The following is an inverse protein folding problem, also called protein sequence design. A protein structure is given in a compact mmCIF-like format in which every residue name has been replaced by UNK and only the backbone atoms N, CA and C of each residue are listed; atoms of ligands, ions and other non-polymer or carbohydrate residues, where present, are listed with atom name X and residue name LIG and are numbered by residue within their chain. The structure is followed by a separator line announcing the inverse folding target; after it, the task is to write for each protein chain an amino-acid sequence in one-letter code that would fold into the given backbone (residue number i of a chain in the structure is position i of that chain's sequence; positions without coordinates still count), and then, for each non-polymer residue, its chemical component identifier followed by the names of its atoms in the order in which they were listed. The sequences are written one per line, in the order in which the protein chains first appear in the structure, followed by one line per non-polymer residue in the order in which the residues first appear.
data_IF_464354642220
#
_entry.id   IF_464354642220
#
_cell.length_a   1.000
_cell.length_b   1.000
_cell.length_c   1.000
_cell.angle_alpha   90.00
_cell.angle_beta   90.00
_cell.angle_gamma   90.00
#
_symmetry.space_group_name_H-M   'P 1'
#
loop_
_entity.id
_entity.type
_entity.pdbx_description
1 polymer ?
#
# COMPACT_ATOMS: atom_id res chain seq x y z
N UNK A 1 -19.60 -1.72 1.32
CA UNK A 1 -19.44 -1.89 2.43
C UNK A 1 -18.87 -0.80 3.12
N UNK A 2 -19.54 -0.59 4.54
CA UNK A 2 -19.53 0.68 4.87
C UNK A 2 -17.98 0.98 5.16
N UNK A 3 -17.45 1.82 5.31
CA UNK A 3 -16.27 2.66 5.57
C UNK A 3 -16.11 3.14 6.51
N UNK A 4 -15.90 2.24 7.78
CA UNK A 4 -15.45 3.07 8.62
C UNK A 4 -14.95 4.16 9.39
N UNK A 5 -14.91 4.84 9.94
CA UNK A 5 -14.03 6.79 10.74
C UNK A 5 -12.79 5.45 10.91
N UNK A 6 -12.02 6.57 10.69
CA UNK A 6 -10.36 6.36 10.65
C UNK A 6 -9.63 7.59 11.33
N UNK A 7 -9.17 7.84 12.45
CA UNK A 7 -8.58 8.74 13.18
C UNK A 7 -7.30 9.77 12.94
N UNK A 8 -7.30 10.58 12.47
CA UNK A 8 -6.24 11.31 11.87
C UNK A 8 -4.38 10.96 12.95
N UNK A 9 -3.72 10.43 12.36
CA UNK A 9 -2.19 10.04 12.84
C UNK A 9 -2.27 9.20 14.02
N UNK A 10 -2.57 8.11 13.79
CA UNK A 10 -3.19 7.10 15.21
C UNK A 10 -1.57 6.37 15.54
N UNK A 11 -1.41 6.16 17.06
CA UNK A 11 -0.33 5.71 16.94
C UNK A 11 -0.42 4.04 16.97
N UNK A 12 -1.31 3.59 16.41
CA UNK A 12 -1.90 2.07 16.22
C UNK A 12 -1.21 2.00 14.89
N UNK A 13 -1.99 2.53 13.95
CA UNK A 13 -1.66 2.46 12.30
C UNK A 13 0.05 2.82 12.31
N UNK A 14 0.90 3.77 13.34
CA UNK A 14 2.45 3.96 13.53
C UNK A 14 3.10 2.82 13.63
N UNK A 15 2.43 1.67 14.28
CA UNK A 15 3.05 0.50 14.82
C UNK A 15 3.00 -0.42 13.86
N UNK A 16 1.60 -0.52 13.17
CA UNK A 16 1.14 -1.14 12.43
C UNK A 16 2.09 -1.12 10.70
N UNK A 17 2.58 0.15 10.68
CA UNK A 17 3.32 0.63 9.58
C UNK A 17 4.90 0.10 9.97
N UNK A 18 5.30 0.33 11.19
CA UNK A 18 6.36 0.01 11.56
C UNK A 18 6.65 -1.76 11.52
N UNK A 19 5.86 -2.65 11.76
CA UNK A 19 5.52 -3.57 11.81
C UNK A 19 5.31 -4.13 10.33
N UNK A 20 4.62 -3.67 9.39
CA UNK A 20 4.77 -4.21 7.93
C UNK A 20 5.90 -4.07 7.23
N UNK A 21 6.60 -2.78 7.48
CA UNK A 21 7.90 -3.13 6.82
C UNK A 21 8.92 -4.07 6.93
N UNK A 22 8.74 -4.82 8.22
CA UNK A 22 9.34 -5.71 8.82
C UNK A 22 9.20 -6.94 7.88
N UNK A 23 7.95 -7.38 7.49
CA UNK A 23 7.03 -8.09 6.41
C UNK A 23 7.72 -7.82 4.89
N UNK A 24 7.56 -6.55 4.69
CA UNK A 24 7.98 -5.83 3.43
C UNK A 24 8.95 -6.21 2.80
N UNK A 25 10.68 -6.42 4.10
CA UNK A 25 11.66 -6.31 3.93
C UNK A 25 12.03 -8.21 3.81
N UNK A 26 11.19 -8.41 4.21
CA UNK A 26 11.71 -9.99 4.11
C UNK A 26 11.35 -10.27 2.90
N UNK A 27 10.37 -10.15 2.44
CA UNK A 27 9.40 -10.62 1.19
C UNK A 27 10.19 -10.01 -0.18
N UNK A 28 10.70 -8.58 0.32
CA UNK A 28 11.40 -8.22 -0.99
C UNK A 28 12.98 -8.55 -1.15
N UNK A 29 13.54 -9.30 0.17
CA UNK A 29 14.48 -10.04 0.21
C UNK A 29 14.85 -11.61 -0.36
N UNK A 30 13.69 -11.74 -0.65
CA UNK A 30 13.49 -13.45 -0.72
C UNK A 30 12.73 -13.59 -2.18
N UNK A 31 12.07 -12.45 -2.52
CA UNK A 31 11.88 -12.90 -4.43
C UNK A 31 12.31 -12.33 -5.23
N UNK A 32 12.59 -12.07 -6.62
CA UNK A 32 13.28 -11.65 -7.16
C UNK A 32 12.62 -10.26 -7.69
N UNK A 33 13.52 -9.36 -8.13
CA UNK A 33 13.28 -8.03 -8.20
C UNK A 33 12.28 -7.91 -9.45
N UNK A 34 11.47 -7.25 -9.13
CA UNK A 34 10.26 -6.95 -10.29
C UNK A 34 10.58 -5.53 -10.63
N UNK A 35 10.17 -4.87 -12.11
CA UNK A 35 10.60 -3.36 -12.21
C UNK A 35 9.97 -2.63 -12.11
N UNK A 36 8.40 -2.63 -11.43
CA UNK A 36 7.66 -2.04 -10.84
C UNK A 36 7.83 -2.37 -8.90
N UNK A 37 8.64 -3.32 -8.63
CA UNK A 37 8.74 -3.16 -7.17
C UNK A 37 7.76 -4.24 -6.45
N UNK A 38 6.79 -4.60 -7.18
CA UNK A 38 5.73 -5.61 -6.85
C UNK A 38 5.71 -7.20 -5.39
N UNK A 39 7.56 -6.90 -5.79
CA UNK A 39 8.15 -8.17 -4.88
C UNK A 39 8.34 -7.77 -3.84
N UNK A 40 7.63 -6.38 -3.46
CA UNK A 40 8.22 -5.83 -2.05
C UNK A 40 6.56 -5.27 -1.50
N UNK A 41 5.93 -5.48 -2.16
CA UNK A 41 4.34 -4.99 -1.79
C UNK A 41 3.63 -6.60 -0.51
N UNK A 42 2.98 -5.96 0.00
CA UNK A 42 1.97 -6.76 0.71
C UNK A 42 0.80 -7.07 -0.16
N UNK A 43 0.04 -7.79 0.29
CA UNK A 43 -1.56 -8.15 -0.15
C UNK A 43 -2.34 -8.21 1.53
N UNK A 44 -4.03 -6.94 0.95
CA UNK A 44 -4.40 -7.02 2.00
C UNK A 44 -5.57 -8.21 2.08
N UNK A 45 -5.71 -8.90 2.86
CA UNK A 45 -6.59 -10.08 3.09
C UNK A 45 -7.59 -9.92 4.07
N UNK A 46 -8.40 -10.87 4.26
CA UNK A 46 -9.22 -11.42 5.40
C UNK A 46 -8.52 -11.70 6.79
N UNK A 47 -7.09 -11.92 6.45
CA UNK A 47 -6.62 -12.42 7.35
C UNK A 47 -5.54 -11.38 8.12
N UNK A 48 -5.33 -10.02 6.97
CA UNK A 48 -4.37 -9.65 7.70
C UNK A 48 -3.34 -8.83 6.32
N UNK A 49 -2.53 -8.48 6.42
CA UNK A 49 -1.49 -8.06 5.73
C UNK A 49 -0.04 -9.16 5.00
N UNK A 50 -0.64 -9.82 4.08
CA UNK A 50 0.00 -10.71 3.73
C UNK A 50 1.52 -10.62 3.00
N UNK A 51 2.42 -11.46 2.92
CA UNK A 51 3.28 -12.01 1.87
C UNK A 51 3.27 -12.05 0.83
N UNK A 52 2.34 -13.27 0.98
CA UNK A 52 1.96 -14.29 0.24
C UNK A 52 3.36 -15.00 0.20
N UNK A 53 4.05 -16.11 -0.60
CA UNK A 53 4.25 -17.64 -0.04
C UNK A 53 5.81 -16.89 -0.69
N UNK A 54 6.48 -17.51 -0.49
CA UNK A 54 8.46 -16.81 -0.50
C UNK A 54 9.20 -17.68 -0.45
N UNK A 55 10.65 -17.51 -1.38
CA UNK A 55 11.26 -19.02 -1.45
C UNK A 55 12.46 -18.84 -0.04
N UNK A 56 12.14 -19.93 0.61
CA UNK A 56 13.20 -20.09 2.27
C UNK A 56 14.09 -21.24 2.45
N UNK A 57 15.26 -21.14 1.51
CA UNK A 57 15.56 -22.78 1.13
C UNK A 57 15.09 -23.83 0.33
N UNK A 58 15.07 -24.76 0.37
CA UNK A 58 14.47 -25.53 -0.11
C UNK A 58 12.84 -25.90 -0.24
N UNK A 59 12.42 -24.82 0.89
CA UNK A 59 11.41 -24.97 1.17
C UNK A 59 10.43 -23.57 0.85
N UNK A 60 8.98 -23.14 1.55
CA UNK A 60 8.14 -22.16 1.03
C UNK A 60 8.55 -20.95 2.52
N UNK A 61 8.37 -20.37 2.74
CA UNK A 61 7.75 -19.37 4.09
C UNK A 61 6.64 -18.20 3.80
N UNK A 62 5.97 -17.79 4.66
CA UNK A 62 4.83 -16.84 4.34
C UNK A 62 4.54 -16.21 5.68
N UNK A 63 4.21 -15.15 5.78
CA UNK A 63 4.31 -14.17 6.86
C UNK A 63 2.58 -13.60 7.00
N UNK A 64 2.04 -13.10 7.74
CA UNK A 64 0.80 -12.50 7.74
C UNK A 64 0.61 -11.80 8.90
N UNK A 65 0.53 -10.57 9.07
CA UNK A 65 0.40 -9.77 10.18
C UNK A 65 -0.86 -9.27 10.32
N UNK A 66 -1.78 -9.86 11.30
CA UNK A 66 -2.84 -9.70 11.91
C UNK A 66 -3.26 -8.97 13.05
N UNK A 67 -3.54 -7.71 12.44
CA UNK A 67 -4.00 -6.64 13.32
C UNK A 67 -4.90 -6.31 14.27
N UNK A 68 -5.66 -7.68 14.32
CA UNK A 68 -6.34 -7.42 15.52
C UNK A 68 -6.33 -8.89 16.65
N UNK A 69 -5.47 -9.28 16.69
CA UNK A 69 -4.45 -10.15 17.47
C UNK A 69 -3.13 -9.70 17.87
N UNK A 70 -3.02 -8.88 17.29
CA UNK A 70 -1.46 -7.91 17.09
C UNK A 70 -0.41 -9.02 17.40
N UNK A 71 -0.33 -9.60 16.24
CA UNK A 71 0.44 -10.83 15.91
C UNK A 71 0.85 -10.94 14.60
N UNK A 72 2.27 -11.48 14.08
CA UNK A 72 2.86 -11.90 12.78
C UNK A 72 2.59 -13.60 13.00
N UNK A 73 1.41 -14.17 12.06
CA UNK A 73 1.55 -15.42 12.17
C UNK A 73 2.61 -16.21 11.13
N UNK A 74 3.19 -17.05 10.84
CA UNK A 74 4.45 -17.74 9.90
C UNK A 74 4.76 -19.07 9.56
N UNK A 75 5.02 -18.84 8.28
CA UNK A 75 5.00 -20.34 8.13
C UNK A 75 6.90 -20.18 7.86
N UNK A 76 7.60 -21.32 8.65
CA UNK A 76 9.23 -21.50 8.30
C UNK A 76 9.43 -22.55 8.41
N UNK A 77 10.88 -22.77 8.24
CA UNK A 77 11.12 -23.88 7.71
C UNK A 77 10.93 -25.39 8.74
N UNK A 78 10.50 -25.02 10.28
CA UNK A 78 10.11 -25.93 11.69
C UNK A 78 8.63 -25.77 11.31
N UNK A 79 7.68 -25.67 10.69
CA UNK A 79 6.79 -25.31 10.44
C UNK A 79 5.93 -23.88 10.64
N UNK A 80 4.20 -23.67 11.16
CA UNK A 80 3.92 -22.40 11.48
C UNK A 80 4.26 -21.98 12.74
N UNK A 81 4.21 -20.73 13.43
CA UNK A 81 5.09 -20.21 13.90
C UNK A 81 3.90 -18.90 14.23
N UNK A 82 3.94 -18.21 15.51
CA UNK A 82 3.08 -16.85 15.85
C UNK A 82 4.71 -15.98 16.54
N UNK A 83 4.33 -15.11 16.23
CA UNK A 83 5.05 -13.86 17.11
C UNK A 83 3.91 -13.06 17.43
N UNK A 84 4.08 -12.42 18.80
CA UNK A 84 3.18 -11.20 19.01
C UNK A 84 4.13 -9.48 18.65
N UNK A 85 2.80 -8.98 18.55
CA UNK A 85 3.36 -7.85 18.60
C UNK A 85 3.77 -6.66 19.56
N UNK A 86 4.69 -6.87 20.33
CA UNK A 86 5.29 -6.48 21.54
C UNK A 86 6.55 -6.08 21.59
N UNK A 87 6.83 -5.13 21.77
CA UNK A 87 8.20 -3.92 21.58
C UNK A 87 8.70 -3.61 20.52
N UNK A 88 9.95 -2.92 20.15
CA UNK A 88 10.61 -2.40 19.42
C UNK A 88 10.03 -3.43 18.08
N UNK A 89 10.57 -2.72 16.77
CA UNK A 89 9.93 -3.33 15.71
C UNK A 89 11.45 -4.71 15.43
N UNK A 90 12.39 -4.10 15.93
CA UNK A 90 13.42 -4.76 15.47
C UNK A 90 13.90 -6.16 16.56
N UNK A 91 13.31 -5.98 17.59
CA UNK A 91 13.21 -6.86 18.54
C UNK A 91 12.24 -8.22 17.83
N UNK A 92 10.74 -7.57 17.68
CA UNK A 92 9.97 -8.35 16.64
C UNK A 92 10.66 -9.28 15.61
N UNK A 93 11.26 -8.44 14.41
CA UNK A 93 11.75 -8.79 13.35
C UNK A 93 12.54 -9.77 13.50
N UNK A 94 13.78 -9.53 14.48
CA UNK A 94 14.40 -11.01 14.96
C UNK A 94 13.78 -11.99 15.48
N UNK A 95 12.81 -12.04 16.65
CA UNK A 95 12.04 -13.29 16.49
C UNK A 95 11.65 -13.93 14.93
N UNK A 96 11.00 -13.02 14.46
CA UNK A 96 10.58 -13.40 12.75
C UNK A 96 10.84 -14.30 12.22
N UNK A 97 12.51 -13.66 12.28
CA UNK A 97 14.07 -14.10 11.24
C UNK A 97 14.25 -15.53 12.24
N UNK A 98 14.21 -15.46 13.65
CA UNK A 98 14.62 -16.74 14.18
C UNK A 98 13.27 -18.12 13.88
N UNK A 99 12.34 -17.33 13.71
CA UNK A 99 11.39 -18.79 13.27
C UNK A 99 10.93 -18.59 12.45
N UNK A 100 11.30 -18.13 10.98
CA UNK A 100 11.60 -18.63 9.23
C UNK A 100 13.00 -19.67 9.36
N UNK A 101 13.56 -19.55 10.52
CA UNK A 101 14.80 -21.22 10.10
C UNK A 101 16.01 -20.94 9.07
N UNK A 102 15.83 -19.88 8.15
CA UNK A 102 16.74 -19.69 6.80
C UNK A 102 17.29 -18.69 6.93
N UNK A 103 18.52 -18.45 6.54
CA UNK A 103 19.22 -17.30 6.44
C UNK A 103 18.78 -16.09 5.46
N UNK A 104 18.16 -15.04 5.97
CA UNK A 104 17.78 -13.98 4.67
C UNK A 104 18.26 -12.67 5.12
N UNK A 105 18.26 -12.29 3.72
CA UNK A 105 19.49 -11.26 3.54
C UNK A 105 18.63 -9.54 3.92
N UNK A 106 18.90 -9.41 4.87
CA UNK A 106 18.02 -7.86 5.76
C UNK A 106 18.67 -7.76 6.97
N UNK A 107 18.94 -6.46 7.27
CA UNK A 107 19.50 -5.80 8.29
C UNK A 107 18.41 -5.46 9.06
N UNK A 108 18.66 -6.60 10.68
CA UNK A 108 17.39 -5.87 11.40
C UNK A 108 17.61 -4.69 12.46
N UNK A 109 19.13 -4.34 12.11
CA UNK A 109 19.47 -3.14 12.98
C UNK A 109 18.68 -2.03 12.20
N UNK A 110 18.42 -1.97 10.82
CA UNK A 110 17.71 -0.97 9.97
C UNK A 110 15.93 -0.84 10.96
N UNK A 111 15.54 -1.44 11.50
CA UNK A 111 14.25 -1.80 11.95
C UNK A 111 14.60 -0.76 13.68
N UNK A 112 15.53 -0.70 14.20
CA UNK A 112 15.66 0.31 15.36
C UNK A 112 14.86 1.43 14.99
N UNK A 113 15.05 2.38 13.95
CA UNK A 113 14.53 3.92 13.74
C UNK A 113 12.68 3.66 13.45
N UNK A 114 12.37 2.59 13.51
CA UNK A 114 10.71 2.55 13.22
C UNK A 114 10.14 2.84 14.68
N UNK A 115 9.63 3.43 14.57
CA UNK A 115 8.49 4.03 15.70
C UNK A 115 7.81 3.01 16.31
N UNK A 116 7.29 2.69 16.97
CA UNK A 116 6.76 1.74 17.61
C UNK A 116 5.58 2.55 19.28
N UNK A 117 4.31 2.72 18.62
CA UNK A 117 3.99 3.83 20.02
C UNK A 117 3.06 2.47 20.57
N UNK A 118 1.68 3.38 20.98
CA UNK A 118 0.51 2.43 21.65
C UNK A 118 -0.07 1.80 20.63
N UNK A 119 -0.53 0.55 20.86
CA UNK A 119 -1.26 -0.50 19.55
C UNK A 119 -2.61 -0.99 20.80
N UNK A 120 -3.92 -0.19 19.70
CA UNK A 120 -5.27 -0.51 20.46
C UNK A 120 -5.43 -1.77 19.19
N UNK A 121 -5.48 -2.92 19.53
CA UNK A 121 -6.19 -4.09 18.64
C UNK A 121 -7.90 -3.55 18.35
N UNK A 122 -8.61 -2.68 18.58
CA UNK A 122 -9.57 -2.32 18.08
C UNK A 122 -9.30 -1.61 17.22
N UNK A 123 -8.34 -0.43 17.56
CA UNK A 123 -8.58 0.28 16.49
C UNK A 123 -7.34 -0.34 15.01
N UNK A 124 -6.46 -1.38 15.47
CA UNK A 124 -5.81 -2.06 14.27
C UNK A 124 -7.30 -2.65 13.58
N UNK A 125 -7.62 -3.03 13.56
CA UNK A 125 -9.07 -4.47 13.75
C UNK A 125 -9.63 -2.87 12.64
N UNK A 126 -10.30 -1.96 12.93
CA UNK A 126 -11.43 -0.93 12.30
C UNK A 126 -10.09 -0.39 11.33
N UNK A 127 -9.27 -0.58 11.39
CA UNK A 127 -8.42 0.10 10.20
C UNK A 127 -8.16 -0.91 9.19
N UNK A 128 -8.10 -2.29 9.82
CA UNK A 128 -7.96 -3.36 8.89
C UNK A 128 -8.98 -3.72 8.03
N UNK A 129 -10.06 -3.09 8.46
CA UNK A 129 -11.44 -3.17 7.95
C UNK A 129 -11.76 -2.37 6.65
N UNK A 130 -11.09 -1.08 7.37
CA UNK A 130 -11.12 -0.18 6.28
C UNK A 130 -10.28 -0.25 4.98
N UNK A 131 -9.41 -1.35 5.31
CA UNK A 131 -8.22 -1.70 4.00
C UNK A 131 -8.74 -2.49 3.03
N UNK A 132 -9.83 -3.76 3.74
CA UNK A 132 -10.47 -4.36 3.12
C UNK A 132 -11.84 -3.54 2.05
N UNK A 133 -12.55 -2.75 2.86
CA UNK A 133 -13.58 -1.96 2.01
C UNK A 133 -12.84 -1.55 0.38
N UNK A 134 -11.62 -0.52 1.27
CA UNK A 134 -10.83 0.12 -0.28
C UNK A 134 -10.30 -0.76 -0.77
N UNK A 135 -9.48 -2.31 -0.46
CA UNK A 135 -9.62 -3.27 -1.55
C UNK A 135 -10.70 -3.57 -2.57
N UNK A 136 -11.36 -4.38 -2.11
CA UNK A 136 -13.01 -4.26 -3.13
C UNK A 136 -12.93 -3.21 -3.66
N UNK A 137 -13.01 -2.02 -3.06
CA UNK A 137 -13.83 -1.09 -4.03
C UNK A 137 -12.50 -0.63 -5.33
N UNK A 138 -11.56 -0.56 -4.62
CA UNK A 138 -10.52 -0.70 -5.81
C UNK A 138 -10.48 -1.99 -6.84
N UNK A 139 -10.96 -3.42 -6.25
CA UNK A 139 -11.07 -4.38 -7.34
C UNK A 139 -11.99 -4.73 -8.13
N UNK A 140 -12.98 -3.70 -7.70
CA UNK A 140 -14.20 -3.56 -8.61
C UNK A 140 -14.37 -2.39 -9.61
N UNK A 141 -13.18 -1.78 -9.26
CA UNK A 141 -12.65 -0.55 -10.41
C UNK A 141 -12.08 -0.89 -11.36
N UNK A 142 -10.95 -2.11 -10.83
CA UNK A 142 -9.79 -2.15 -11.83
C UNK A 142 -10.32 -3.30 -12.88
N UNK A 143 -10.69 -4.13 -12.45
CA UNK A 143 -11.73 -5.04 -13.44
C UNK A 143 -12.35 -4.63 -14.62
N UNK A 144 -13.02 -2.94 -14.36
CA UNK A 144 -13.51 -2.58 -15.44
C UNK A 144 -12.72 -1.94 -16.38
N UNK A 145 -11.51 -1.71 -16.27
CA UNK A 145 -11.05 -0.40 -16.66
C UNK A 145 -10.29 -1.25 -17.86
N UNK A 146 -9.96 -0.93 -19.08
CA UNK A 146 -9.72 -1.39 -20.47
C UNK A 146 -8.31 -1.46 -21.09
N UNK A 147 -7.42 -1.87 -20.78
CA UNK A 147 -6.03 -1.89 -20.83
C UNK A 147 -4.99 -2.87 -19.81
N UNK A 148 -4.35 -2.71 -19.71
CA UNK A 148 -3.06 -2.96 -18.83
C UNK A 148 -3.11 -2.81 -17.05
N UNK A 149 -3.23 -3.21 -16.58
CA UNK A 149 -3.87 -2.68 -14.76
C UNK A 149 -3.42 -4.08 -13.99
N UNK A 150 -2.68 -3.36 -13.29
CA UNK A 150 -1.12 -3.46 -12.06
C UNK A 150 -2.51 -4.79 -11.10
N UNK A 151 -1.31 -5.17 -10.13
CA UNK A 151 -2.58 -5.66 -8.73
C UNK A 151 -2.54 -4.53 -7.96
N UNK A 152 -3.49 -4.63 -6.73
CA UNK A 152 -3.70 -3.88 -5.98
C UNK A 152 -2.41 -3.91 -4.95
N UNK A 153 -1.63 -3.32 -4.46
CA UNK A 153 -0.45 -3.62 -4.06
C UNK A 153 -0.63 -2.83 -2.28
N UNK A 154 -0.41 -3.51 -1.41
CA UNK A 154 0.08 -3.01 -0.06
C UNK A 154 1.28 -2.03 0.29
N UNK A 155 1.49 -1.22 0.13
CA UNK A 155 3.24 -0.52 0.31
C UNK A 155 3.92 -0.34 1.66
N UNK A 156 4.64 -1.26 2.57
CA UNK A 156 5.00 -1.38 3.77
C UNK A 156 5.82 0.21 3.74
N UNK A 157 6.27 0.71 2.85
CA UNK A 157 7.42 1.61 2.97
C UNK A 157 6.98 2.93 3.36
N UNK A 158 5.65 3.48 2.59
CA UNK A 158 4.83 4.66 2.67
C UNK A 158 3.19 3.83 3.42
N UNK A 159 3.13 2.62 3.90
CA UNK A 159 2.17 2.39 4.18
C UNK A 159 0.84 2.87 3.76
N UNK A 160 0.55 2.75 2.56
CA UNK A 160 0.21 2.83 1.66
C UNK A 160 -0.83 2.08 0.61
N UNK A 161 -2.27 1.49 0.01
CA UNK A 161 -2.49 0.61 -0.87
C UNK A 161 -2.71 1.25 -2.45
N UNK A 162 -2.33 0.56 -3.35
CA UNK A 162 -2.62 1.73 -4.54
C UNK A 162 -2.70 0.23 -5.78
N UNK A 163 -2.77 0.84 -7.07
CA UNK A 163 -2.98 0.47 -7.84
C UNK A 163 -3.14 1.12 -9.24
N UNK A 164 -2.30 0.70 -10.11
CA UNK A 164 -2.23 1.41 -11.45
C UNK A 164 -2.70 0.97 -12.93
N UNK A 165 -3.46 2.11 -13.35
CA UNK A 165 -3.56 1.09 -14.86
C UNK A 165 -1.53 2.25 -15.46
N UNK A 166 -1.68 1.24 -16.97
CA UNK A 166 -0.36 1.77 -17.70
C UNK A 166 -1.05 2.05 -18.94
N UNK A 167 -1.13 2.59 -19.54
CA UNK A 167 -0.88 3.20 -21.14
C UNK A 167 0.36 2.04 -22.03
N UNK A 168 0.14 1.96 -23.01
CA UNK A 168 1.18 1.67 -24.13
C UNK A 168 2.25 2.82 -24.75
N UNK A 169 1.50 4.28 -24.19
CA UNK A 169 2.73 5.21 -24.17
C UNK A 169 3.55 5.52 -22.83
N UNK A 170 4.51 5.63 -23.50
CA UNK A 170 6.10 5.81 -22.78
C UNK A 170 6.48 7.14 -22.69
N UNK A 171 7.19 7.57 -21.43
CA UNK A 171 8.15 8.75 -21.12
C UNK A 171 9.67 8.04 -21.12
N UNK A 172 10.62 8.55 -21.72
CA UNK A 172 12.14 8.22 -22.04
C UNK A 172 12.77 9.29 -20.86
N UNK A 173 13.81 8.52 -19.92
CA UNK A 173 14.54 9.59 -18.75
C UNK A 173 15.71 8.75 -18.92
N UNK A 174 17.04 10.08 -19.10
CA UNK A 174 17.84 9.45 -19.45
C UNK A 174 18.54 9.52 -18.13
N UNK A 175 19.20 7.58 -17.53
CA UNK A 175 19.46 7.52 -16.33
C UNK A 175 21.00 6.72 -16.70
N UNK A 176 21.69 6.56 -15.46
CA UNK A 176 23.13 6.14 -15.34
C UNK A 176 22.72 4.35 -15.37
N UNK A 177 23.40 4.54 -16.80
CA UNK A 177 23.08 3.07 -17.38
C UNK A 177 22.33 3.36 -18.65
N UNK A 178 21.93 4.66 -19.50
CA UNK A 178 21.34 4.78 -20.93
C UNK A 178 19.65 5.11 -20.56
N UNK A 179 19.40 5.52 -21.58
CA UNK A 179 17.39 5.83 -21.37
C UNK A 179 16.69 4.45 -21.36
N UNK A 180 15.80 5.12 -20.36
CA UNK A 180 15.01 3.99 -20.33
C UNK A 180 13.79 4.82 -19.95
N UNK A 181 12.73 3.98 -20.32
CA UNK A 181 11.69 3.35 -20.87
C UNK A 181 10.38 3.60 -20.12
N UNK A 182 9.56 4.33 -19.22
CA UNK A 182 8.27 3.97 -18.42
C UNK A 182 7.06 4.43 -19.08
N UNK A 183 6.29 3.60 -18.79
CA UNK A 183 4.68 3.82 -19.36
C UNK A 183 4.58 4.72 -18.43
N UNK A 184 3.58 5.72 -19.51
CA UNK A 184 2.60 6.93 -19.00
C UNK A 184 1.51 5.75 -18.27
N UNK A 185 1.35 6.62 -16.69
CA UNK A 185 0.10 5.67 -15.92
C UNK A 185 -0.93 6.63 -15.23
N UNK A 186 -1.77 5.92 -14.75
CA UNK A 186 -2.68 6.79 -13.99
C UNK A 186 -2.39 5.45 -12.19
N UNK A 187 -2.01 5.91 -10.88
CA UNK A 187 -2.22 5.53 -9.92
C UNK A 187 -3.26 5.58 -9.07
N UNK A 188 -4.11 4.68 -8.51
CA UNK A 188 -5.24 4.84 -8.03
C UNK A 188 -4.69 4.76 -6.30
N UNK A 189 -4.64 5.12 -5.29
CA UNK A 189 -4.17 4.92 -4.16
C UNK A 189 -5.24 5.32 -2.65
N UNK A 190 -5.00 4.77 -1.67
CA UNK A 190 -5.57 5.34 -0.36
C UNK A 190 -3.72 5.34 0.58
N UNK A 191 -4.13 6.31 1.84
CA UNK A 191 -3.23 6.92 2.39
C UNK A 191 -3.72 6.50 4.22
N UNK A 192 -3.18 6.46 4.89
CA UNK A 192 -3.81 6.66 6.30
C UNK A 192 -3.38 7.88 6.49
N UNK A 193 -2.79 8.40 5.93
CA UNK A 193 -2.32 10.36 5.65
C UNK A 193 -0.95 10.10 6.77
N UNK A 194 0.00 11.19 6.16
CA UNK A 194 1.04 11.16 6.59
C UNK A 194 1.62 12.95 7.06
N UNK A 195 2.83 13.55 7.27
CA UNK A 195 3.34 14.27 7.51
C UNK A 195 2.74 15.94 6.67
N UNK A 196 2.70 15.59 5.86
CA UNK A 196 1.51 16.52 4.59
C UNK A 196 0.54 16.90 4.45
N UNK A 197 -0.13 15.29 4.91
CA UNK A 197 -1.71 15.43 5.63
C UNK A 197 -1.85 14.54 6.51
N UNK A 198 -1.98 14.92 7.38
CA UNK A 198 -2.56 14.07 8.74
C UNK A 198 -3.71 13.28 8.76
N UNK A 199 -4.34 13.59 7.88
CA UNK A 199 -6.10 12.72 7.60
C UNK A 199 -5.97 11.88 6.28
N UNK A 200 -6.51 10.70 6.35
CA UNK A 200 -6.38 9.76 5.38
C UNK A 200 -7.61 10.22 4.61
N UNK A 201 -6.55 9.92 3.24
CA UNK A 201 -7.40 10.61 1.50
C UNK A 201 -6.72 9.10 0.59
N UNK A 202 -7.69 9.53 -0.26
CA UNK A 202 -7.36 8.86 -1.43
C UNK A 202 -6.91 9.86 -2.45
N UNK A 203 -5.82 9.04 -3.15
CA UNK A 203 -5.47 9.62 -4.05
C UNK A 203 -5.19 9.38 -5.68
N UNK A 204 -5.38 10.05 -6.59
CA UNK A 204 -5.36 9.44 -8.10
C UNK A 204 -4.43 10.34 -8.81
N UNK A 205 -3.18 9.69 -9.56
CA UNK A 205 -1.80 10.41 -9.68
C UNK A 205 -1.92 9.92 -11.45
N UNK A 206 -2.10 11.06 -12.21
CA UNK A 206 -1.98 10.72 -13.54
C UNK A 206 -0.66 11.72 -14.03
N UNK A 207 0.72 10.04 -14.66
CA UNK A 207 2.18 10.61 -14.45
C UNK A 207 2.14 10.06 -16.06
N UNK A 208 2.84 11.48 -17.05
CA UNK A 208 3.42 12.23 -16.31
C UNK A 208 2.17 13.49 -16.01
N UNK A 209 2.35 14.63 -15.24
CA UNK A 209 1.28 15.08 -14.58
C UNK A 209 1.23 16.32 -15.46
N UNK A 210 0.03 16.99 -16.42
CA UNK A 210 -0.11 18.07 -17.01
C UNK A 210 -1.18 18.90 -16.21
N UNK A 211 -0.47 20.14 -16.27
CA UNK A 211 -1.04 21.06 -15.37
C UNK A 211 -2.42 21.53 -15.78
N UNK A 212 -2.74 20.79 -17.34
CA UNK A 212 -4.03 21.30 -17.80
C UNK A 212 -5.00 20.28 -17.32
N UNK A 213 -4.68 19.61 -16.28
CA UNK A 213 -5.28 18.68 -15.54
C UNK A 213 -6.35 18.94 -14.51
N UNK A 214 -5.30 20.05 -14.29
CA UNK A 214 -6.22 20.95 -12.67
C UNK A 214 -7.84 21.79 -13.32
N UNK A 215 -7.81 21.73 -14.11
CA UNK A 215 -9.01 22.07 -14.95
C UNK A 215 -9.99 21.43 -15.20
N UNK A 216 -9.75 20.04 -14.84
CA UNK A 216 -10.50 19.10 -14.95
C UNK A 216 -11.74 19.11 -13.95
N UNK A 217 -13.01 18.79 -13.94
CA UNK A 217 -14.10 18.66 -12.95
C UNK A 217 -13.58 17.45 -12.16
N UNK A 218 -14.10 17.18 -10.75
CA UNK A 218 -13.95 16.82 -10.00
C UNK A 218 -15.22 16.65 -9.09
N UNK A 219 -15.68 15.12 -8.60
CA UNK A 219 -16.97 14.87 -8.05
C UNK A 219 -16.70 16.12 -6.62
N UNK A 220 -18.19 16.60 -5.49
CA UNK A 220 -17.83 17.38 -4.44
C UNK A 220 -17.00 16.42 -3.35
N UNK A 221 -16.27 17.60 -2.91
CA UNK A 221 -15.06 17.07 -1.69
C UNK A 221 -13.77 16.80 -2.30
N UNK A 222 -13.70 16.31 -3.71
CA UNK A 222 -12.39 15.94 -4.22
C UNK A 222 -11.66 17.18 -4.88
N UNK A 223 -10.28 17.70 -5.24
CA UNK A 223 -9.91 18.53 -5.22
C UNK A 223 -8.67 18.09 -6.01
N UNK A 224 -7.91 19.27 -6.98
CA UNK A 224 -6.53 18.83 -7.40
C UNK A 224 -5.38 19.06 -6.34
N UNK A 225 -4.71 18.52 -5.64
CA UNK A 225 -3.45 18.41 -5.21
C UNK A 225 -2.70 19.19 -5.86
N UNK A 226 -1.36 19.66 -5.18
CA UNK A 226 -0.20 20.12 -5.85
C UNK A 226 1.04 20.87 -4.60
N UNK A 227 1.01 20.17 -3.31
CA UNK A 227 2.00 20.34 -3.34
C UNK A 227 2.67 19.26 -2.30
N UNK A 228 4.10 19.30 -2.67
CA UNK A 228 4.53 18.27 -2.65
C UNK A 228 4.19 16.68 -3.69
N UNK A 229 3.37 16.62 -4.31
CA UNK A 229 3.04 15.74 -5.40
C UNK A 229 1.65 16.52 -5.92
N UNK A 230 1.64 15.98 -7.57
CA UNK A 230 0.47 16.58 -8.18
C UNK A 230 -0.39 15.30 -8.56
N UNK A 231 -1.70 15.57 -8.31
CA UNK A 231 -2.97 14.73 -8.77
C UNK A 231 -4.15 14.77 -7.78
N UNK A 232 -5.08 14.27 -8.38
CA UNK A 232 -6.46 14.45 -7.52
C UNK A 232 -6.09 13.77 -6.18
N UNK A 233 -7.38 14.24 -5.47
CA UNK A 233 -6.57 13.79 -3.97
C UNK A 233 -8.98 14.13 -3.04
N UNK A 234 -9.28 13.21 -2.85
CA UNK A 234 -10.38 12.86 -2.07
C UNK A 234 -10.23 12.68 -0.68
N UNK A 235 -10.82 13.68 0.63
CA UNK A 235 -10.63 13.21 1.82
C UNK A 235 -11.32 11.85 2.17
N UNK A 236 -10.74 10.73 2.98
CA UNK A 236 -11.35 9.58 3.22
C UNK A 236 -12.90 9.86 3.99
N UNK A 237 -12.95 10.84 4.81
CA UNK A 237 -14.12 11.30 5.21
C UNK A 237 -15.12 11.67 4.83
N UNK A 238 -15.30 12.29 3.58
CA UNK A 238 -16.00 12.15 2.22
C UNK A 238 -16.59 10.90 2.04
N UNK A 239 -15.69 9.81 1.80
CA UNK A 239 -16.17 8.86 1.17
C UNK A 239 -16.59 7.49 2.53
N UNK A 240 -16.20 8.16 3.75
CA UNK A 240 -17.51 7.67 4.93
C UNK A 240 -18.56 7.87 4.67
N UNK A 241 -19.06 9.40 4.27
CA UNK A 241 -20.29 10.03 4.31
C UNK A 241 -21.29 9.24 2.64
N UNK A 242 -20.26 9.51 1.38
CA UNK A 242 -20.69 9.53 0.23
C UNK A 242 -20.50 7.84 -0.13
N UNK A 243 -19.92 6.96 0.61
CA UNK A 243 -19.81 5.64 0.80
C UNK A 243 -19.22 5.52 -1.13
N UNK A 244 -19.12 4.05 -1.09
CA UNK A 244 -18.16 3.97 -2.24
C UNK A 244 -18.63 4.54 -3.85
N UNK A 245 -19.76 4.62 -4.12
CA UNK A 245 -19.80 5.16 -5.36
C UNK A 245 -19.30 6.49 -5.43
N UNK A 246 -18.80 7.39 -4.35
CA UNK A 246 -17.85 8.88 -4.07
C UNK A 246 -16.89 8.21 -4.68
N UNK A 247 -16.27 7.23 -4.42
CA UNK A 247 -15.12 6.98 -4.81
C UNK A 247 -14.81 6.11 -5.87
N UNK A 248 -15.64 5.81 -6.31
CA UNK A 248 -15.72 5.37 -7.73
C UNK A 248 -15.90 6.52 -8.63
N UNK A 249 -16.53 7.38 -8.47
CA UNK A 249 -16.72 8.59 -9.31
C UNK A 249 -15.57 9.49 -9.32
N UNK A 250 -14.80 9.55 -8.24
CA UNK A 250 -13.59 10.51 -8.05
C UNK A 250 -12.42 9.46 -8.74
N UNK A 251 -12.38 8.18 -8.80
CA UNK A 251 -11.47 7.60 -9.74
C UNK A 251 -11.83 7.88 -11.05
N UNK A 252 -12.96 7.52 -11.63
CA UNK A 252 -13.61 7.62 -12.94
C UNK A 252 -13.01 9.09 -13.61
N UNK A 253 -13.61 9.75 -12.77
CA UNK A 253 -13.37 11.03 -13.39
C UNK A 253 -12.14 11.79 -13.10
N UNK A 254 -11.04 11.30 -13.10
CA UNK A 254 -9.76 11.69 -12.83
C UNK A 254 -8.35 10.85 -14.03
N UNK A 255 -9.78 9.32 -14.53
CA UNK A 255 -9.20 8.18 -15.38
C UNK A 255 -10.03 9.30 -16.74
N UNK A 256 -11.24 9.05 -16.86
CA UNK A 256 -11.84 9.47 -18.49
C UNK A 256 -10.97 10.51 -18.51
N UNK A 257 -10.72 11.81 -17.65
CA UNK A 257 -10.22 13.05 -18.16
C UNK A 257 -8.95 12.87 -18.46
N UNK A 258 -8.06 11.96 -17.96
CA UNK A 258 -6.16 12.03 -18.18
C UNK A 258 -6.07 11.30 -19.28
N UNK A 259 -6.48 9.78 -19.45
CA UNK A 259 -5.98 9.24 -19.97
C UNK A 259 -6.31 9.10 -21.38
N UNK A 260 -6.93 10.48 -22.35
CA UNK A 260 -6.56 10.60 -23.32
C UNK A 260 -5.24 11.43 -24.23
N UNK A 261 -4.48 11.93 -22.80
CA UNK A 261 -3.52 12.66 -22.96
C UNK A 261 -2.19 12.04 -22.68
N UNK A 262 -2.38 10.56 -21.43
CA UNK A 262 -1.63 9.66 -21.46
C UNK A 262 -1.56 8.79 -22.50
N UNK A 263 -2.53 8.28 -23.32
CA UNK A 263 -2.48 7.49 -24.60
C UNK A 263 -1.36 7.91 -25.56
#
# INVERSE_FOLDING_TARGET
MAYPPLPAQSATVTSLHAYSRILGSIRGAQNKPHPRWWHASLEVTAAGLETGDFPLGDSEGSLVLDPAHRMVRGVGVEGRFDVGLTGPASAVGRDILAKLGASIDVDPDRWDALSVETYDPREAANFHTALLAVRDTFAGYAGRIEGEVGPINFWPHHFDMSFEWFSDAVEVYDEEGGPKEYNKQVGFGFSPGDEGNPQPYFYANPWPFDESFRSLPLPDGASWHKEGWSGGFLPYAAVVEGGADLLLEFMRAVFEGTREALS
#
